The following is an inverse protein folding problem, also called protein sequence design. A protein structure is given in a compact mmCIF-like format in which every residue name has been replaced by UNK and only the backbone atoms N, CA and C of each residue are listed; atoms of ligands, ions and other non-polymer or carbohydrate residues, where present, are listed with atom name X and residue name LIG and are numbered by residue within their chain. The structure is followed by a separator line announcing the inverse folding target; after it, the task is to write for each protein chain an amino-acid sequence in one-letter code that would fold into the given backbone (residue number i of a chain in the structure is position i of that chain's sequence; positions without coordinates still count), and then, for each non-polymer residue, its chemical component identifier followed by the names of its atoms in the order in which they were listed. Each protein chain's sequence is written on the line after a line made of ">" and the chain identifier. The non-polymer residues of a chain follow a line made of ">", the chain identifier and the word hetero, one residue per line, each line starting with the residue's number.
data_IF_898333114024
#
_entry.id   IF_898333114024
#
_cell.length_a   1.000
_cell.length_b   1.000
_cell.length_c   1.000
_cell.angle_alpha   90.00
_cell.angle_beta   90.00
_cell.angle_gamma   90.00
#
_symmetry.space_group_name_H-M   'P 1'
#
loop_
_entity.id
_entity.type
_entity.pdbx_description
1 polymer ?
#
# COMPACT_ATOMS: atom_id res chain seq x y z
N UNK A 1 -2.85 -0.09 23.22
CA UNK A 1 -2.28 0.16 21.84
C UNK A 1 -1.18 0.19 22.00
N UNK A 2 -0.33 -0.80 23.01
CA UNK A 2 0.89 -1.13 23.01
C UNK A 2 1.85 -2.34 22.34
N UNK A 3 0.72 -3.45 21.77
CA UNK A 3 1.32 -4.50 21.89
C UNK A 3 1.61 -5.18 19.69
N UNK A 4 1.02 -4.17 19.21
CA UNK A 4 1.05 -4.78 17.43
C UNK A 4 2.70 -4.12 16.96
N UNK A 5 3.49 -4.52 17.60
CA UNK A 5 5.29 -4.18 16.63
C UNK A 5 5.41 -4.95 15.52
N UNK A 6 5.47 -4.64 14.35
CA UNK A 6 5.93 -5.34 13.03
C UNK A 6 7.58 -5.69 13.51
N UNK A 7 8.52 -4.95 14.63
CA UNK A 7 9.68 -5.37 14.42
C UNK A 7 9.78 -6.67 14.83
N UNK A 8 10.50 -7.62 14.13
CA UNK A 8 10.35 -9.12 14.78
C UNK A 8 9.57 -10.00 13.66
N UNK A 9 8.21 -9.21 13.20
CA UNK A 9 7.86 -9.94 12.64
C UNK A 9 8.19 -11.09 11.62
N UNK A 10 7.96 -12.08 10.94
CA UNK A 10 8.24 -12.68 9.56
C UNK A 10 6.85 -12.83 8.85
N UNK A 11 7.20 -11.91 7.85
CA UNK A 11 5.77 -11.57 6.55
C UNK A 11 6.73 -12.27 5.39
N UNK A 12 5.53 -13.56 4.84
CA UNK A 12 5.96 -13.95 3.49
C UNK A 12 5.30 -13.74 2.64
N UNK A 13 6.07 -13.48 1.01
CA UNK A 13 5.89 -13.21 0.12
C UNK A 13 5.39 -14.11 -0.60
N UNK A 14 4.74 -14.31 -1.30
CA UNK A 14 3.89 -15.57 -1.78
C UNK A 14 3.53 -15.60 -3.36
N UNK A 15 3.13 -14.41 -4.46
CA UNK A 15 3.21 -14.56 -5.51
C UNK A 15 3.41 -12.75 -6.00
N UNK A 16 3.57 -12.61 -7.41
CA UNK A 16 3.70 -11.75 -8.09
C UNK A 16 2.08 -10.89 -8.39
N UNK A 17 1.61 -9.93 -8.71
CA UNK A 17 0.47 -9.17 -8.96
C UNK A 17 0.74 -7.95 -9.59
N UNK A 18 0.02 -7.10 -10.41
CA UNK A 18 -0.36 -5.93 -10.88
C UNK A 18 -2.19 -5.30 -10.60
N UNK A 19 -2.29 -4.29 -10.90
CA UNK A 19 -3.11 -3.49 -11.09
C UNK A 19 -3.32 -2.63 -12.47
N UNK A 20 -4.22 -3.21 -13.38
CA UNK A 20 -3.88 -2.55 -14.40
C UNK A 20 -4.44 -1.08 -14.79
N UNK A 21 -3.38 -0.41 -15.58
CA UNK A 21 -3.97 0.91 -16.04
C UNK A 21 -3.08 1.53 -17.72
N UNK A 22 -3.73 0.58 -18.68
CA UNK A 22 -3.41 0.28 -19.72
C UNK A 22 -3.36 2.32 -20.30
N UNK A 23 -2.07 1.78 -20.79
CA UNK A 23 -1.03 0.64 -21.96
C UNK A 23 -0.20 0.27 -20.36
N UNK A 24 -0.29 0.50 -19.27
CA UNK A 24 0.62 0.41 -18.06
C UNK A 24 -0.18 -0.46 -16.96
N UNK A 25 1.05 -0.66 -15.94
CA UNK A 25 0.37 -1.25 -14.91
C UNK A 25 0.87 -1.15 -13.27
N UNK A 26 0.24 -0.92 -12.31
CA UNK A 26 1.11 -1.11 -10.83
C UNK A 26 1.66 -2.74 -10.73
N UNK A 27 3.13 -2.82 -10.48
CA UNK A 27 3.11 -4.06 -10.47
C UNK A 27 3.59 -4.63 -8.77
N UNK A 28 3.05 -5.31 -8.77
CA UNK A 28 3.85 -5.67 -6.67
C UNK A 28 3.59 -7.20 -6.20
N UNK A 29 4.34 -7.30 -5.07
CA UNK A 29 4.01 -8.91 -4.73
C UNK A 29 3.38 -8.78 -3.32
N UNK A 30 2.39 -9.85 -3.34
CA UNK A 30 1.43 -9.90 -2.44
C UNK A 30 2.63 -10.58 -1.09
N UNK A 31 2.56 -10.11 -0.05
CA UNK A 31 2.56 -10.67 1.20
C UNK A 31 1.23 -11.39 1.47
N UNK A 32 1.42 -12.68 2.26
CA UNK A 32 0.61 -13.80 2.66
C UNK A 32 -0.43 -12.60 4.12
N UNK A 33 -1.46 -12.83 3.81
CA UNK A 33 -2.35 -11.78 4.76
C UNK A 33 -2.27 -13.05 6.27
N UNK A 34 -1.70 -12.75 7.23
CA UNK A 34 -1.93 -13.25 8.78
C UNK A 34 -2.81 -11.72 9.70
N UNK A 35 -3.27 -13.09 10.60
CA UNK A 35 -3.79 -12.37 11.75
C UNK A 35 -3.20 -11.42 11.85
N UNK A 36 -2.45 -11.46 12.52
CA UNK A 36 -1.32 -9.90 12.99
C UNK A 36 -1.79 -8.74 12.00
N UNK A 37 -1.04 -8.96 10.93
CA UNK A 37 -1.57 -7.93 9.67
C UNK A 37 -2.70 -7.43 9.69
N UNK A 38 -3.87 -7.67 9.67
CA UNK A 38 -5.01 -7.58 9.77
C UNK A 38 -5.44 -6.85 11.32
N UNK A 39 -4.91 -7.40 12.22
CA UNK A 39 -4.97 -6.64 13.44
C UNK A 39 -4.16 -5.10 13.58
N UNK A 40 -3.01 -5.28 13.16
CA UNK A 40 -2.58 -4.25 12.18
C UNK A 40 -2.80 -2.58 12.08
N UNK A 41 -3.61 -3.02 10.64
CA UNK A 41 -4.11 -2.72 9.88
C UNK A 41 -5.61 -1.84 10.11
N UNK A 42 -6.40 -2.73 11.39
CA UNK A 42 -7.69 -2.47 11.62
C UNK A 42 -7.16 -1.02 12.66
N UNK A 43 -6.18 -1.47 13.97
CA UNK A 43 -5.56 -0.71 14.38
C UNK A 43 -5.64 0.56 14.04
N UNK A 44 -4.77 0.43 13.27
CA UNK A 44 -4.36 2.14 12.21
C UNK A 44 -5.62 3.01 12.08
N UNK A 45 -6.62 2.16 11.33
CA UNK A 45 -7.62 2.78 11.07
C UNK A 45 -8.53 3.29 11.94
N UNK A 46 -8.66 2.74 12.89
CA UNK A 46 -9.30 3.26 14.40
C UNK A 46 -8.67 4.06 14.93
N UNK A 47 -7.26 4.23 14.74
CA UNK A 47 -6.53 5.48 15.43
C UNK A 47 -6.54 6.65 14.24
N UNK A 48 -6.50 6.73 13.21
CA UNK A 48 -6.99 8.01 12.46
C UNK A 48 -8.00 8.21 11.89
N UNK A 49 -9.42 7.26 12.05
CA UNK A 49 -10.76 7.48 12.08
C UNK A 49 -10.99 8.56 12.42
N UNK A 50 -11.04 9.33 13.38
CA UNK A 50 -11.51 10.63 14.05
C UNK A 50 -10.60 11.84 13.24
N UNK A 51 -9.74 11.68 12.62
CA UNK A 51 -8.95 12.86 12.01
C UNK A 51 -9.11 12.75 10.63
N UNK A 52 -10.29 12.11 9.98
CA UNK A 52 -10.28 11.44 8.60
C UNK A 52 -11.81 12.75 8.10
N UNK A 53 -11.09 13.39 6.75
CA UNK A 53 -12.36 13.91 6.19
C UNK A 53 -13.32 12.99 5.38
N UNK A 54 -14.15 13.17 4.96
CA UNK A 54 -15.42 12.00 4.37
C UNK A 54 -15.07 12.23 2.91
N UNK A 55 -14.28 12.86 2.35
CA UNK A 55 -14.01 13.22 1.03
C UNK A 55 -12.49 13.40 0.39
N UNK A 56 -11.65 12.72 0.07
CA UNK A 56 -10.58 12.44 -0.58
C UNK A 56 -10.25 14.21 -1.23
N UNK A 57 -9.30 14.63 -1.29
CA UNK A 57 -8.72 15.62 -1.35
C UNK A 57 -7.16 15.68 -1.83
N UNK A 58 -6.77 16.44 -2.98
CA UNK A 58 -5.48 16.50 -3.68
C UNK A 58 -4.41 16.88 -2.48
N UNK A 59 -4.67 17.31 -1.50
CA UNK A 59 -3.80 17.21 -0.25
C UNK A 59 -2.90 15.73 0.19
N UNK A 60 -3.84 14.81 0.02
CA UNK A 60 -3.10 13.60 0.37
C UNK A 60 -2.44 13.19 -0.64
N UNK A 61 -2.27 14.00 -1.64
CA UNK A 61 -1.32 13.22 -2.86
C UNK A 61 -0.04 14.74 -2.73
N UNK A 62 1.29 14.23 -3.24
CA UNK A 62 2.47 14.90 -3.53
C UNK A 62 2.02 15.47 -5.10
N UNK A 63 1.85 16.89 -5.45
CA UNK A 63 1.63 17.63 -6.66
C UNK A 63 3.49 17.22 -7.62
N UNK A 64 2.94 16.71 -8.65
CA UNK A 64 3.87 16.48 -9.55
C UNK A 64 4.62 18.27 -10.00
N UNK A 65 5.96 18.38 -10.77
CA UNK A 65 6.25 19.59 -10.38
C UNK A 65 5.73 19.91 -12.21
N UNK A 66 4.64 19.09 -13.07
CA UNK A 66 4.24 19.72 -13.84
C UNK A 66 2.35 19.62 -13.78
N UNK A 67 2.00 19.91 -12.25
CA UNK A 67 0.69 20.22 -12.19
C UNK A 67 -0.32 19.34 -13.04
N UNK A 68 0.49 18.11 -13.10
CA UNK A 68 -0.74 16.75 -13.72
C UNK A 68 -2.27 16.92 -12.43
N UNK A 69 -3.11 16.77 -12.84
CA UNK A 69 -4.15 16.65 -11.70
C UNK A 69 -4.27 15.62 -11.39
N UNK A 70 -4.35 15.32 -10.05
CA UNK A 70 -4.40 13.34 -9.80
C UNK A 70 -5.72 13.10 -9.92
N UNK A 71 -5.69 12.44 -10.49
CA UNK A 71 -6.72 11.97 -10.97
C UNK A 71 -8.27 11.34 -10.33
N UNK A 72 -9.33 11.69 -10.72
CA UNK A 72 -10.58 11.39 -9.86
C UNK A 72 -10.66 9.97 -9.34
N UNK A 73 -10.47 9.62 -9.84
CA UNK A 73 -10.02 7.75 -9.21
C UNK A 73 -9.49 7.44 -8.17
N UNK A 74 -8.03 8.23 -7.93
CA UNK A 74 -7.00 8.46 -7.08
C UNK A 74 -7.86 8.86 -5.89
N UNK A 75 -8.33 9.88 -5.88
CA UNK A 75 -9.31 10.84 -5.06
C UNK A 75 -10.41 10.05 -4.32
N UNK A 76 -10.89 9.12 -5.35
CA UNK A 76 -12.21 8.01 -5.07
C UNK A 76 -11.64 6.97 -3.87
N UNK A 77 -10.56 6.65 -4.51
CA UNK A 77 -9.96 5.35 -3.89
C UNK A 77 -9.58 5.49 -2.42
N UNK A 78 -9.10 7.00 -1.88
CA UNK A 78 -8.69 7.32 -1.10
C UNK A 78 -10.09 7.96 0.32
N UNK A 79 -10.58 8.28 -0.52
CA UNK A 79 -12.09 8.10 0.31
C UNK A 79 -13.10 6.97 0.33
N UNK A 80 -12.83 6.21 -0.24
CA UNK A 80 -13.69 4.82 -0.08
C UNK A 80 -12.35 3.70 0.72
N UNK A 81 -11.26 4.15 0.83
CA UNK A 81 -10.10 3.03 1.39
C UNK A 81 -10.78 2.10 2.07
N UNK A 82 -11.34 2.29 3.06
CA UNK A 82 -11.91 1.28 4.99
C UNK A 82 -13.05 0.49 3.78
N UNK A 83 -13.93 0.56 3.06
CA UNK A 83 -14.88 0.02 2.29
C UNK A 83 -14.40 -0.69 1.04
N UNK A 84 -13.28 -0.74 0.20
CA UNK A 84 -12.35 -1.11 -0.83
C UNK A 84 -11.29 -1.81 -0.51
N UNK A 85 -10.63 -1.80 0.77
CA UNK A 85 -9.42 -1.92 0.75
C UNK A 85 -9.01 -2.46 1.79
N UNK A 86 -9.55 -2.82 3.10
CA UNK A 86 -9.84 -2.95 4.53
C UNK A 86 -10.67 -4.05 4.95
N UNK A 87 -10.13 -4.55 6.25
CA UNK A 87 -11.06 -5.98 6.64
C UNK A 87 -10.69 -7.26 5.45
N UNK A 88 -11.65 -7.99 5.03
CA UNK A 88 -11.31 -8.71 4.15
C UNK A 88 -11.31 -8.57 2.92
N UNK A 89 -11.05 -7.40 2.64
CA UNK A 89 -10.63 -7.04 1.28
C UNK A 89 -8.55 -6.79 1.14
N UNK A 90 -8.52 -6.56 2.42
CA UNK A 90 -6.89 -6.14 2.81
C UNK A 90 -5.79 -6.95 1.83
N UNK A 91 -5.58 -6.17 1.11
CA UNK A 91 -4.17 -7.20 0.16
C UNK A 91 -2.96 -6.93 1.09
N UNK A 92 -2.17 -6.85 1.94
CA UNK A 92 -0.73 -6.56 2.00
C UNK A 92 0.07 -7.33 0.70
N UNK A 93 0.84 -5.72 0.44
CA UNK A 93 1.64 -6.27 -0.53
C UNK A 93 3.11 -5.36 -0.62
N UNK A 94 3.67 -5.32 -1.35
CA UNK A 94 4.82 -4.60 -1.48
C UNK A 94 5.21 -4.27 -3.33
N UNK A 95 5.14 -2.57 -3.42
CA UNK A 95 4.79 -2.58 -5.02
C UNK A 95 6.56 -2.28 -5.35
N UNK A 96 6.46 -2.37 -6.59
CA UNK A 96 8.26 -2.68 -7.09
C UNK A 96 8.34 -1.86 -8.19
N UNK A 97 6.74 -1.29 -9.01
CA UNK A 97 6.84 -0.69 -10.10
C UNK A 97 6.10 -0.53 -11.39
N UNK A 98 6.51 0.18 -12.11
CA UNK A 98 5.50 0.12 -13.19
C UNK A 98 6.05 -0.13 -14.32
N UNK A 99 5.25 -0.35 -15.19
CA UNK A 99 5.70 -1.63 -16.80
C UNK A 99 4.22 -1.16 -17.19
N UNK A 100 4.98 -1.53 -18.70
CA UNK A 100 3.56 -2.01 -20.04
C UNK A 100 3.31 -3.43 -19.18
N UNK A 101 1.89 -3.51 -19.89
CA UNK A 101 0.92 -4.70 -19.33
C UNK A 101 1.93 -5.90 -20.22
N UNK A 102 1.87 -5.97 -21.21
CA UNK A 102 2.74 -6.91 -22.04
C UNK A 102 4.13 -7.41 -21.31
N UNK A 103 4.83 -6.46 -20.49
CA UNK A 103 5.74 -7.33 -19.48
C UNK A 103 5.42 -7.51 -18.51
N UNK A 104 4.27 -7.15 -17.71
CA UNK A 104 3.48 -7.74 -16.41
C UNK A 104 2.81 -8.81 -16.29
N UNK A 105 2.66 -8.82 -17.38
CA UNK A 105 1.66 -10.59 -18.43
C UNK A 105 2.79 -11.44 -18.07
N UNK A 106 4.36 -11.32 -18.68
CA UNK A 106 5.45 -12.18 -19.00
C UNK A 106 5.73 -12.71 -17.63
N UNK A 107 5.88 -11.17 -16.92
CA UNK A 107 6.33 -11.09 -15.02
C UNK A 107 5.41 -12.05 -14.45
N UNK A 108 4.00 -12.39 -14.60
CA UNK A 108 3.42 -13.36 -14.04
C UNK A 108 3.26 -14.81 -13.88
N UNK A 109 3.32 -14.92 -15.57
CA UNK A 109 4.28 -16.18 -16.18
C UNK A 109 5.14 -17.10 -15.92
N UNK A 110 6.31 -16.19 -15.00
CA UNK A 110 7.61 -16.69 -14.57
C UNK A 110 7.72 -17.07 -12.74
N UNK A 111 7.83 -18.51 -12.82
CA UNK A 111 7.68 -19.21 -11.24
C UNK A 111 8.20 -17.90 -10.35
N UNK A 112 7.36 -17.77 -9.14
CA UNK A 112 7.46 -16.90 -7.93
C UNK A 112 8.10 -17.84 -6.87
N UNK A 113 9.46 -17.55 -6.46
CA UNK A 113 10.05 -18.27 -5.69
C UNK A 113 9.78 -17.69 -4.31
N UNK A 114 8.58 -17.90 -3.14
CA UNK A 114 8.52 -17.56 -2.47
C UNK A 114 9.58 -17.26 -0.76
N UNK A 115 9.39 -16.22 -0.99
CA UNK A 115 10.42 -15.90 0.71
C UNK A 115 9.83 -15.54 2.09
N UNK A 116 10.63 -15.43 2.76
CA UNK A 116 10.16 -14.67 3.95
C UNK A 116 11.07 -13.26 4.06
N UNK A 117 10.41 -12.52 5.19
CA UNK A 117 11.44 -10.99 5.52
C UNK A 117 10.85 -10.42 6.08
N UNK A 118 11.97 -9.41 7.50
CA UNK A 118 10.94 -8.86 8.16
C UNK A 118 11.22 -7.52 8.43
N UNK A 119 9.94 -6.75 8.38
CA UNK A 119 9.92 -5.43 8.27
C UNK A 119 11.15 -4.27 8.81
N UNK A 120 11.54 -3.33 9.00
CA UNK A 120 12.76 -3.01 9.47
C UNK A 120 12.29 -1.82 10.18
N UNK A 121 10.47 -1.25 9.66
CA UNK A 121 9.71 -0.59 10.49
C UNK A 121 8.33 0.19 9.76
N UNK A 122 7.77 1.29 10.32
CA UNK A 122 6.44 1.49 9.40
C UNK A 122 6.76 2.98 9.25
N UNK A 123 6.34 3.89 8.20
CA UNK A 123 6.24 5.66 8.69
C UNK A 123 4.79 5.87 7.75
N UNK A 124 4.94 7.17 8.06
CA UNK A 124 3.29 8.00 7.48
C UNK A 124 4.22 8.38 6.14
N UNK A 125 3.21 8.29 5.11
CA UNK A 125 3.28 8.91 3.51
C UNK A 125 2.60 9.54 2.77
N UNK A 126 2.99 10.74 2.45
CA UNK A 126 2.13 11.23 1.86
C UNK A 126 2.26 11.00 0.40
N UNK A 127 1.04 10.46 -0.38
CA UNK A 127 1.22 9.57 -1.79
C UNK A 127 1.33 10.18 -2.48
N UNK A 128 2.00 9.37 -3.67
CA UNK A 128 2.66 10.10 -4.85
C UNK A 128 1.50 9.28 -6.15
N UNK A 129 2.01 9.68 -7.36
CA UNK A 129 1.67 8.90 -8.42
C UNK A 129 1.13 7.08 -8.48
N UNK A 130 0.12 6.84 -8.42
CA UNK A 130 -0.82 5.43 -8.25
C UNK A 130 -0.57 5.31 -6.96
N UNK A 131 -0.68 6.29 -5.92
CA UNK A 131 -0.89 5.84 -4.55
C UNK A 131 0.31 5.03 -3.95
N UNK A 132 1.37 5.47 -4.53
CA UNK A 132 2.97 4.96 -4.22
C UNK A 132 2.74 5.65 -2.66
N UNK A 133 3.48 5.20 -1.70
CA UNK A 133 4.71 5.72 -0.88
C UNK A 133 5.99 6.88 -1.46
N UNK A 134 5.48 8.74 -1.52
CA UNK A 134 6.47 9.26 -1.89
C UNK A 134 6.89 9.93 -0.94
N UNK A 135 6.84 10.71 0.05
CA UNK A 135 7.43 11.77 0.89
C UNK A 135 6.86 11.14 2.30
N UNK A 136 8.08 10.63 2.94
CA UNK A 136 7.88 10.47 4.31
C UNK A 136 7.77 11.73 5.39
N UNK A 137 6.60 11.62 6.15
CA UNK A 137 5.44 12.86 6.39
C UNK A 137 6.30 12.13 8.30
N UNK A 138 6.26 11.27 8.56
CA UNK A 138 6.65 10.77 10.16
C UNK A 138 7.19 8.90 9.89
N UNK A 139 8.08 8.94 10.71
CA UNK A 139 8.62 7.36 11.30
C UNK A 139 7.79 7.31 12.06
N UNK A 140 7.54 6.08 12.77
CA UNK A 140 6.34 5.21 13.44
C UNK A 140 7.51 4.75 14.58
N UNK A 141 7.61 5.56 15.53
CA UNK A 141 8.42 4.67 16.92
C UNK A 141 8.64 2.96 17.17
N UNK A 142 9.20 2.26 16.29
CA UNK A 142 9.20 1.04 16.85
C UNK A 142 10.41 0.79 17.81
N UNK A 143 10.21 0.73 18.53
CA UNK A 143 11.10 0.19 19.78
C UNK A 143 11.24 -0.77 20.17
N UNK A 144 12.46 -0.87 19.87
CA UNK A 144 13.14 -2.74 20.05
C UNK A 144 12.17 -3.25 21.28
#
# INVERSE_FOLDING_TARGET
>A
MAKERPAGWQLKAIKYYYIPSPPIGLAGIVVEPTDDLHRLQQALIDVITPFTVKAGTPAAFMSTEHGHDIQPLMLQYVANFTTIAAGPKFNPHVTIGVATEDYLKKMLAEPFGAFTFSPAGASVYQLGSFGTARKELKPLPFTS
#
